data_IF_418192699524
#
_entry.id   IF_418192699524
#
_cell.length_a   1.000
_cell.length_b   1.000
_cell.length_c   1.000
_cell.angle_alpha   90.00
_cell.angle_beta   90.00
_cell.angle_gamma   90.00
#
_symmetry.space_group_name_H-M   'P 1'
#
loop_
_entity.id
_entity.type
_entity.pdbx_description
1 polymer ?
#
# COMPACT_ATOMS: atom_id res chain seq x y z
N UNK A 1 -14.73 -14.61 53.12
CA UNK A 1 -14.68 -15.78 52.32
C UNK A 1 -14.50 -15.36 51.01
N UNK A 2 -13.20 -15.17 50.49
CA UNK A 2 -12.50 -14.70 48.97
C UNK A 2 -12.17 -15.91 48.32
N UNK A 3 -13.11 -16.35 47.59
CA UNK A 3 -12.71 -17.57 46.24
C UNK A 3 -11.74 -17.20 45.43
N UNK A 4 -10.81 -17.65 45.66
CA UNK A 4 -9.18 -17.74 44.73
C UNK A 4 -10.30 -18.34 43.18
N UNK A 5 -10.23 -18.02 42.58
CA UNK A 5 -10.83 -18.63 41.34
C UNK A 5 -9.30 -19.47 40.79
N UNK A 6 -8.77 -20.30 41.33
CA UNK A 6 -8.02 -21.70 40.59
C UNK A 6 -8.12 -21.37 39.20
N UNK A 7 -7.10 -20.81 38.31
CA UNK A 7 -7.07 -20.65 36.36
C UNK A 7 -6.52 -21.85 36.63
N UNK A 8 -6.94 -22.66 36.03
CA UNK A 8 -6.34 -24.54 35.75
C UNK A 8 -5.43 -24.12 34.63
N UNK A 9 -4.09 -23.82 34.86
CA UNK A 9 -2.98 -23.90 32.89
C UNK A 9 -3.21 -25.06 32.88
N UNK A 10 -3.25 -24.98 31.11
CA UNK A 10 -3.60 -26.55 30.70
C UNK A 10 -2.20 -25.95 29.27
N UNK A 11 -1.20 -27.00 29.63
CA UNK A 11 -0.41 -26.79 28.35
C UNK A 11 -0.85 -27.37 27.01
N UNK A 12 -0.39 -26.56 25.93
CA UNK A 12 -0.90 -26.99 25.05
C UNK A 12 -0.14 -27.50 23.76
N UNK A 13 1.27 -27.31 23.65
CA UNK A 13 1.96 -27.88 23.10
C UNK A 13 3.27 -28.04 24.00
N UNK A 14 4.70 -29.12 23.77
CA UNK A 14 5.82 -29.18 24.05
C UNK A 14 6.73 -28.54 23.01
N UNK A 15 7.56 -28.02 22.62
CA UNK A 15 8.71 -27.28 21.87
C UNK A 15 10.07 -28.09 22.44
N UNK A 16 10.99 -28.80 21.99
CA UNK A 16 12.38 -29.04 22.33
C UNK A 16 12.98 -28.49 21.66
N UNK A 17 13.79 -26.95 22.44
CA UNK A 17 14.93 -26.28 21.47
C UNK A 17 16.14 -26.22 22.15
N UNK A 18 17.13 -25.64 21.60
CA UNK A 18 18.22 -25.50 21.87
C UNK A 18 18.49 -24.33 22.93
N UNK A 19 18.83 -24.26 24.15
CA UNK A 19 19.03 -22.90 24.78
C UNK A 19 20.01 -22.12 24.31
N UNK A 20 21.35 -22.62 23.78
CA UNK A 20 22.41 -21.87 23.42
C UNK A 20 21.56 -20.92 21.74
N UNK A 21 21.37 -21.88 21.04
CA UNK A 21 20.51 -20.93 20.10
C UNK A 21 19.37 -19.79 20.71
N UNK A 22 18.89 -20.11 20.77
CA UNK A 22 17.63 -19.27 21.66
C UNK A 22 18.49 -17.90 22.68
N UNK A 23 19.32 -18.55 22.92
CA UNK A 23 20.05 -17.19 23.97
C UNK A 23 20.51 -16.43 22.49
N UNK A 24 21.40 -17.19 21.89
CA UNK A 24 22.00 -16.44 20.78
C UNK A 24 21.16 -15.64 19.68
N UNK A 25 19.84 -15.77 19.68
CA UNK A 25 18.95 -15.64 18.81
C UNK A 25 18.01 -13.64 19.10
N UNK A 26 17.99 -13.79 20.25
CA UNK A 26 17.10 -13.08 20.92
C UNK A 26 17.87 -11.88 22.31
N UNK A 27 17.74 -10.97 22.85
CA UNK A 27 18.30 -10.70 24.14
C UNK A 27 17.00 -11.20 25.18
N UNK A 28 16.07 -11.02 24.72
CA UNK A 28 15.21 -11.39 26.05
C UNK A 28 15.10 -12.91 26.34
N UNK A 29 15.78 -14.07 25.33
CA UNK A 29 15.81 -15.53 25.06
C UNK A 29 16.84 -15.48 26.31
N UNK A 30 18.45 -14.62 26.17
CA UNK A 30 19.29 -14.39 26.53
C UNK A 30 19.35 -14.07 28.12
N UNK A 31 18.54 -13.00 28.16
CA UNK A 31 18.62 -12.64 29.44
C UNK A 31 17.54 -13.54 30.54
N UNK A 32 16.79 -14.08 29.88
CA UNK A 32 15.90 -15.18 30.32
C UNK A 32 16.67 -16.83 30.42
N UNK A 33 17.28 -17.07 30.35
CA UNK A 33 18.19 -18.33 30.12
C UNK A 33 19.58 -18.79 30.29
N UNK A 34 19.68 -17.08 30.69
CA UNK A 34 21.57 -17.11 31.00
C UNK A 34 21.49 -16.57 32.32
N UNK A 35 20.46 -15.56 32.77
CA UNK A 35 20.34 -14.30 33.56
C UNK A 35 19.83 -15.32 34.87
N UNK A 36 19.60 -14.41 35.71
CA UNK A 36 19.33 -14.80 37.34
C UNK A 36 17.97 -15.29 37.33
N UNK A 37 16.86 -15.03 36.50
CA UNK A 37 15.87 -15.62 36.33
C UNK A 37 15.59 -17.08 36.85
N UNK A 38 14.69 -17.56 37.45
CA UNK A 38 14.09 -19.26 37.35
C UNK A 38 13.91 -20.21 36.25
N UNK A 39 13.90 -19.61 34.91
CA UNK A 39 13.69 -20.03 33.74
C UNK A 39 15.40 -20.55 33.44
N UNK A 40 16.07 -19.46 33.91
CA UNK A 40 17.97 -20.18 34.01
C UNK A 40 18.43 -21.43 34.15
N UNK A 41 17.38 -22.06 35.58
CA UNK A 41 17.57 -23.09 36.31
C UNK A 41 16.72 -24.13 35.92
N UNK A 42 15.78 -24.18 35.00
CA UNK A 42 14.54 -24.97 34.61
C UNK A 42 14.92 -25.52 33.72
N UNK A 43 14.51 -26.97 33.55
CA UNK A 43 14.74 -27.59 31.85
C UNK A 43 13.28 -27.52 30.96
N UNK A 44 12.22 -26.33 31.83
CA UNK A 44 10.79 -26.02 31.14
C UNK A 44 10.86 -25.05 31.24
N UNK A 45 10.45 -24.18 30.56
CA UNK A 45 10.10 -22.74 30.65
C UNK A 45 8.55 -22.84 29.85
N UNK A 46 8.08 -22.08 30.73
CA UNK A 46 6.59 -21.88 30.42
C UNK A 46 6.88 -20.37 29.44
N UNK A 47 5.81 -20.79 28.17
CA UNK A 47 5.76 -19.31 27.41
C UNK A 47 3.63 -19.22 27.15
N UNK A 48 3.57 -17.98 27.54
CA UNK A 48 2.25 -17.30 27.71
C UNK A 48 1.66 -16.45 26.51
N UNK A 49 2.86 -16.36 25.38
CA UNK A 49 2.17 -15.18 24.09
C UNK A 49 2.37 -15.98 23.24
N UNK A 50 1.59 -15.53 22.01
CA UNK A 50 1.45 -16.10 20.73
C UNK A 50 0.80 -17.42 20.31
N UNK A 51 0.66 -17.53 19.16
CA UNK A 51 0.42 -18.41 18.71
C UNK A 51 0.70 -19.94 18.46
N UNK A 52 0.37 -21.43 18.60
CA UNK A 52 1.02 -22.39 18.68
C UNK A 52 2.07 -22.13 16.83
N UNK A 53 2.00 -21.70 16.32
CA UNK A 53 1.79 -21.96 14.64
C UNK A 53 3.06 -21.07 14.85
N UNK A 54 2.83 -19.45 15.35
CA UNK A 54 3.97 -18.10 15.29
C UNK A 54 5.11 -18.65 15.97
N UNK A 55 4.96 -19.28 16.90
CA UNK A 55 6.27 -19.77 18.07
C UNK A 55 6.89 -20.71 17.19
N UNK A 56 6.07 -21.69 16.55
CA UNK A 56 6.82 -22.64 16.01
C UNK A 56 7.51 -22.35 14.60
N UNK A 57 7.00 -21.40 13.96
CA UNK A 57 7.81 -20.68 13.24
C UNK A 57 9.00 -20.33 13.58
N UNK A 58 9.08 -19.18 14.59
CA UNK A 58 10.27 -18.84 15.35
C UNK A 58 11.56 -19.60 15.25
N UNK A 59 10.60 -20.97 16.51
CA UNK A 59 11.63 -21.69 16.57
C UNK A 59 12.72 -22.58 15.43
N UNK A 60 11.68 -23.06 14.69
CA UNK A 60 12.15 -22.95 13.13
C UNK A 60 13.31 -22.30 12.49
N UNK A 61 12.84 -21.14 12.09
CA UNK A 61 13.84 -20.36 11.75
C UNK A 61 14.86 -19.99 12.84
N UNK A 62 15.18 -19.94 13.84
CA UNK A 62 16.11 -19.80 14.32
C UNK A 62 17.03 -21.22 14.57
N UNK A 63 16.70 -22.34 14.37
CA UNK A 63 17.33 -23.72 14.28
C UNK A 63 17.49 -23.71 13.06
N UNK A 64 17.04 -23.31 11.97
CA UNK A 64 17.30 -23.51 10.94
C UNK A 64 16.83 -24.99 10.12
N UNK A 65 15.54 -24.99 11.14
CA UNK A 65 15.13 -26.66 10.69
C UNK A 65 13.49 -26.11 10.22
N UNK A 66 13.46 -26.18 8.72
CA UNK A 66 12.13 -25.84 7.90
C UNK A 66 11.16 -27.48 7.49
N UNK A 67 9.90 -27.27 7.85
CA UNK A 67 9.60 -28.35 7.09
C UNK A 67 8.10 -27.84 5.96
N UNK A 68 7.53 -28.75 5.15
CA UNK A 68 7.05 -28.20 4.02
C UNK A 68 5.26 -27.46 4.69
N UNK A 69 5.70 -28.27 5.71
CA UNK A 69 3.79 -27.83 6.31
C UNK A 69 3.97 -26.31 6.79
N UNK A 70 5.06 -25.74 7.20
CA UNK A 70 5.23 -24.40 7.53
C UNK A 70 4.99 -22.99 6.42
N UNK A 71 5.23 -23.67 5.23
CA UNK A 71 4.62 -23.06 4.09
C UNK A 71 3.10 -22.75 4.13
N UNK A 72 2.46 -23.10 4.88
CA UNK A 72 0.68 -23.41 4.31
C UNK A 72 0.22 -22.90 5.45
N UNK A 73 1.02 -22.35 6.02
CA UNK A 73 0.59 -20.88 7.26
C UNK A 73 -0.53 -19.94 6.61
N UNK A 74 -1.55 -19.36 7.81
CA UNK A 74 -2.47 -18.30 6.43
C UNK A 74 -1.50 -17.13 6.99
N UNK A 75 -2.42 -16.14 6.28
CA UNK A 75 -2.05 -14.59 6.62
C UNK A 75 -1.72 -14.11 8.01
N UNK A 76 -3.21 -14.37 8.42
CA UNK A 76 -3.06 -14.29 10.17
C UNK A 76 -1.93 -14.80 11.06
N UNK A 77 -1.63 -16.07 10.70
CA UNK A 77 -0.69 -16.69 11.72
C UNK A 77 1.10 -16.23 11.11
N UNK A 78 1.18 -15.20 9.92
CA UNK A 78 2.32 -15.01 10.05
C UNK A 78 2.18 -13.54 10.40
N UNK A 79 1.07 -12.34 10.62
CA UNK A 79 1.35 -11.50 11.68
C UNK A 79 1.47 -11.88 12.89
N UNK A 80 0.90 -12.84 13.33
CA UNK A 80 0.92 -13.24 14.84
C UNK A 80 2.79 -13.61 15.04
N UNK A 81 3.79 -14.30 14.14
CA UNK A 81 4.82 -14.32 13.91
C UNK A 81 5.28 -12.67 13.95
N UNK A 82 5.13 -12.17 13.25
CA UNK A 82 5.63 -10.71 13.27
C UNK A 82 5.48 -10.37 14.78
N UNK A 83 4.17 -10.25 15.35
CA UNK A 83 3.80 -9.87 16.58
C UNK A 83 4.89 -10.14 17.51
N UNK A 84 5.02 -11.74 17.29
CA UNK A 84 6.14 -12.54 18.29
C UNK A 84 7.80 -12.02 18.21
N UNK A 85 7.68 -11.69 16.90
CA UNK A 85 8.98 -10.90 16.54
C UNK A 85 9.56 -9.84 17.52
N UNK A 86 8.20 -8.40 17.72
CA UNK A 86 9.04 -7.90 18.68
C UNK A 86 8.39 -8.24 20.00
N UNK A 87 7.65 -8.86 20.35
CA UNK A 87 7.58 -9.24 22.00
C UNK A 87 9.29 -9.36 22.44
N UNK A 88 9.72 -10.56 21.33
CA UNK A 88 10.75 -11.14 21.95
C UNK A 88 12.07 -10.31 21.30
N UNK A 89 12.00 -9.62 20.91
CA UNK A 89 13.09 -9.07 20.44
C UNK A 89 14.00 -9.84 19.47
N UNK A 90 13.45 -10.61 18.39
CA UNK A 90 14.35 -11.35 17.36
C UNK A 90 14.38 -10.18 16.44
N UNK A 91 15.40 -10.61 15.81
CA UNK A 91 15.77 -10.18 14.34
C UNK A 91 14.59 -10.19 13.47
N UNK A 92 13.83 -9.69 12.93
CA UNK A 92 12.78 -9.79 11.54
C UNK A 92 13.75 -10.03 10.48
N UNK A 93 14.78 -9.58 10.03
CA UNK A 93 15.93 -10.13 9.08
C UNK A 93 15.82 -11.74 8.92
N UNK A 94 16.35 -12.42 10.06
CA UNK A 94 16.02 -13.76 9.83
C UNK A 94 14.73 -14.31 9.16
N UNK A 95 13.85 -13.86 9.69
CA UNK A 95 12.80 -14.45 8.92
C UNK A 95 12.50 -13.59 7.14
N UNK A 96 12.47 -12.59 7.47
CA UNK A 96 12.33 -12.11 5.79
C UNK A 96 13.84 -12.82 4.86
N UNK A 97 15.00 -13.06 5.49
CA UNK A 97 15.90 -13.53 4.52
C UNK A 97 15.94 -14.68 3.85
N UNK A 98 14.71 -15.63 5.05
CA UNK A 98 14.83 -16.93 5.22
C UNK A 98 14.25 -17.64 3.83
N UNK A 99 14.56 -18.58 3.27
CA UNK A 99 14.17 -19.22 2.06
C UNK A 99 12.71 -19.84 2.49
N UNK A 100 12.26 -19.90 3.72
CA UNK A 100 11.00 -20.42 4.40
C UNK A 100 9.95 -19.15 3.50
N UNK A 101 10.48 -17.42 4.04
CA UNK A 101 9.57 -16.65 3.56
C UNK A 101 9.42 -16.17 2.58
N UNK A 102 10.55 -16.56 1.67
CA UNK A 102 10.43 -16.12 -0.25
C UNK A 102 9.40 -17.66 -0.56
N UNK A 103 9.47 -18.60 -0.21
CA UNK A 103 8.25 -19.67 -0.64
C UNK A 103 7.19 -19.48 -0.36
N UNK A 104 6.56 -18.93 1.02
CA UNK A 104 5.94 -18.83 2.05
C UNK A 104 4.61 -17.72 0.72
N UNK A 105 5.51 -16.60 0.20
CA UNK A 105 5.09 -15.71 -0.52
C UNK A 105 4.80 -15.88 -2.05
N UNK A 106 5.74 -16.70 -2.34
CA UNK A 106 5.20 -17.33 -3.89
C UNK A 106 4.30 -18.03 -4.39
N UNK A 107 3.30 -18.62 -2.41
CA UNK A 107 2.35 -19.64 -2.73
C UNK A 107 1.16 -19.02 -2.81
N UNK A 108 1.48 -18.11 -2.03
CA UNK A 108 0.15 -16.71 -2.11
C UNK A 108 -0.44 -16.60 -3.28
N UNK A 109 0.14 -16.66 -4.39
CA UNK A 109 -0.63 -16.52 -5.66
C UNK A 109 -0.56 -14.97 -5.85
N UNK A 110 0.24 -13.77 -5.08
CA UNK A 110 -0.56 -12.27 -4.99
C UNK A 110 -0.51 -11.82 -6.40
N UNK A 111 -0.60 -12.41 -7.35
CA UNK A 111 -1.29 -11.91 -8.70
C UNK A 111 -2.70 -11.93 -8.85
N UNK A 112 -3.18 -13.12 -9.00
CA UNK A 112 -4.44 -13.70 -8.35
C UNK A 112 -5.44 -13.50 -7.21
N UNK A 113 -4.87 -12.65 -6.09
CA UNK A 113 -5.86 -12.39 -5.28
C UNK A 113 -6.40 -11.26 -5.17
N UNK A 114 -7.98 -11.35 -4.74
CA UNK A 114 -8.55 -10.07 -5.00
C UNK A 114 -8.22 -8.67 -4.29
N UNK A 115 -8.46 -7.91 -4.03
CA UNK A 115 -8.31 -6.35 -3.37
C UNK A 115 -8.42 -6.79 -1.74
N UNK A 116 -8.96 -6.95 -1.55
CA UNK A 116 -9.24 -8.00 0.30
C UNK A 116 -8.21 -8.69 0.64
N UNK A 117 -7.83 -9.64 -0.15
CA UNK A 117 -6.80 -10.34 0.15
C UNK A 117 -5.11 -9.27 0.12
N UNK A 118 -5.30 -8.55 -1.11
CA UNK A 118 -4.02 -8.10 -1.02
C UNK A 118 -4.07 -6.67 0.01
N UNK A 119 -5.04 -6.34 0.30
CA UNK A 119 -5.02 -5.32 1.66
C UNK A 119 -4.74 -6.05 2.90
N UNK A 120 -5.05 -7.44 3.21
CA UNK A 120 -4.20 -8.12 4.21
C UNK A 120 -2.69 -8.68 3.95
N UNK A 121 -2.13 -8.71 2.64
CA UNK A 121 -1.30 -9.22 2.43
C UNK A 121 0.05 -8.25 2.43
N UNK A 122 -0.58 -6.90 2.18
CA UNK A 122 0.41 -5.66 1.51
C UNK A 122 1.47 -5.58 2.97
N UNK A 123 0.78 -5.36 3.80
CA UNK A 123 1.38 -5.01 5.68
C UNK A 123 2.89 -6.04 5.36
N UNK A 124 2.74 -7.59 5.61
CA UNK A 124 3.70 -8.54 5.41
C UNK A 124 4.46 -8.28 4.42
N UNK A 125 4.10 -8.33 3.11
CA UNK A 125 4.92 -7.60 2.09
C UNK A 125 5.67 -6.60 2.41
N UNK A 126 5.40 -5.40 3.45
CA UNK A 126 6.59 -4.54 3.42
C UNK A 126 6.97 -4.78 5.21
N UNK A 127 7.13 -5.97 5.89
CA UNK A 127 7.62 -5.91 6.95
C UNK A 127 8.82 -7.18 6.79
N UNK A 128 8.47 -7.75 5.66
CA UNK A 128 9.31 -9.25 5.09
C UNK A 128 10.20 -8.58 3.94
N UNK A 129 10.52 -7.23 3.65
CA UNK A 129 10.93 -6.78 2.46
C UNK A 129 10.57 -7.40 1.14
N UNK A 130 9.69 -7.37 0.67
CA UNK A 130 8.81 -7.94 -0.68
C UNK A 130 8.82 -6.71 -1.38
N UNK A 131 9.42 -6.31 -2.09
CA UNK A 131 9.65 -4.98 -3.02
C UNK A 131 8.54 -5.25 -3.97
N UNK A 132 8.51 -6.46 -4.89
CA UNK A 132 7.94 -6.61 -6.44
C UNK A 132 6.45 -6.65 -5.67
N UNK A 133 6.60 -7.91 -4.79
CA UNK A 133 4.66 -8.17 -4.18
C UNK A 133 4.18 -6.65 -3.83
N UNK A 134 4.96 -5.80 -2.89
CA UNK A 134 4.52 -4.58 -2.14
C UNK A 134 4.08 -3.92 -3.31
N UNK A 135 5.15 -3.43 -4.29
CA UNK A 135 5.01 -2.05 -5.63
C UNK A 135 3.47 -2.54 -6.32
N UNK A 136 3.74 -4.10 -6.51
CA UNK A 136 2.55 -4.53 -7.52
C UNK A 136 0.74 -4.28 -6.61
N UNK A 137 0.94 -4.99 -5.30
CA UNK A 137 0.07 -4.88 -4.63
C UNK A 137 -0.73 -3.35 -4.13
N UNK A 138 0.15 -2.37 -4.08
CA UNK A 138 0.07 -1.03 -4.27
C UNK A 138 -0.61 -0.46 -5.54
N UNK A 139 0.05 -0.53 -6.23
CA UNK A 139 -0.63 -0.10 -7.54
C UNK A 139 -1.99 -0.87 -7.64
N UNK A 140 -2.30 -2.54 -7.68
CA UNK A 140 -3.94 -2.77 -7.62
C UNK A 140 -4.62 -2.03 -7.18
N UNK A 141 -3.89 -1.91 -5.88
CA UNK A 141 -4.83 -0.95 -5.16
C UNK A 141 -5.58 0.47 -5.07
N UNK A 142 -4.72 0.68 -5.83
CA UNK A 142 -4.56 2.13 -6.16
C UNK A 142 -5.99 2.07 -7.67
N UNK A 143 -5.62 1.23 -8.52
CA UNK A 143 -6.05 1.10 -9.71
C UNK A 143 -7.67 0.39 -9.51
N UNK A 144 -7.89 -0.48 -8.19
CA UNK A 144 -9.07 -1.23 -8.14
C UNK A 144 -10.15 -1.06 -7.48
N UNK A 145 -9.38 -0.01 -6.50
CA UNK A 145 -10.50 0.43 -5.40
C UNK A 145 -11.10 1.63 -5.63
N UNK A 146 -12.25 1.56 -5.69
CA UNK A 146 -13.39 2.74 -5.67
C UNK A 146 -13.62 3.38 -4.10
N UNK A 147 -13.93 2.65 -3.55
CA UNK A 147 -13.84 3.60 -1.93
C UNK A 147 -12.11 4.28 -1.76
N UNK A 148 -11.85 4.45 0.21
CA UNK A 148 -11.00 4.71 0.37
C UNK A 148 -10.16 3.11 0.79
N UNK A 149 -9.06 3.42 0.46
CA UNK A 149 -8.21 2.26 0.25
C UNK A 149 -7.92 1.79 1.85
N UNK A 150 -7.75 1.01 2.50
CA UNK A 150 -7.57 0.48 3.67
C UNK A 150 -6.45 -0.80 3.83
N UNK A 151 -5.94 -0.91 4.97
CA UNK A 151 -4.96 -2.16 4.95
C UNK A 151 -5.80 -2.97 6.30
N UNK A 152 -6.22 -4.28 6.18
CA UNK A 152 -6.93 -5.16 6.84
C UNK A 152 -6.29 -5.86 7.27
N UNK A 153 -5.63 -5.58 9.25
CA UNK A 153 -4.95 -6.47 9.54
C UNK A 153 -6.02 -6.96 10.41
N UNK A 154 -5.52 -8.45 9.76
CA UNK A 154 -6.92 -9.63 10.45
C UNK A 154 -6.65 -10.75 11.98
N UNK A 155 -5.95 -9.79 12.85
CA UNK A 155 -5.36 -9.77 13.65
C UNK A 155 -5.84 -9.04 15.42
N UNK A 156 -5.80 -9.28 16.46
CA UNK A 156 -6.45 -8.27 17.31
C UNK A 156 -4.95 -7.12 17.74
N UNK A 157 -3.97 -7.37 17.45
CA UNK A 157 -2.93 -6.54 17.21
C UNK A 157 -3.03 -5.20 16.52
N UNK A 158 -3.90 -3.96 16.93
CA UNK A 158 -4.02 -2.67 16.60
C UNK A 158 -2.60 -1.96 15.92
N UNK A 159 -1.56 -2.26 16.43
CA UNK A 159 -0.36 -2.07 16.07
C UNK A 159 0.40 -2.23 14.84
N UNK A 160 -0.18 -3.38 14.28
CA UNK A 160 0.28 -4.27 12.77
C UNK A 160 -0.36 -3.45 11.93
N UNK A 161 -0.20 -2.48 11.73
CA UNK A 161 -0.73 -1.49 10.36
C UNK A 161 0.26 -1.31 9.51
N UNK A 162 0.13 -0.93 8.43
CA UNK A 162 1.42 -0.06 7.89
C UNK A 162 1.49 1.11 8.21
N UNK A 163 2.41 1.95 7.64
CA UNK A 163 2.61 3.28 8.49
C UNK A 163 1.69 4.31 7.41
N UNK A 164 0.95 5.02 8.71
CA UNK A 164 0.03 6.39 8.22
C UNK A 164 0.49 7.31 7.33
N UNK A 165 1.53 6.78 6.52
CA UNK A 165 2.26 7.99 5.25
C UNK A 165 1.94 7.01 4.25
N UNK A 166 1.37 5.69 4.53
CA UNK A 166 1.30 4.77 3.24
C UNK A 166 -0.33 4.93 3.21
N UNK A 167 -1.01 4.57 4.31
CA UNK A 167 -2.53 4.49 4.72
C UNK A 167 -2.96 4.91 5.87
N UNK A 168 -3.55 5.79 5.80
CA UNK A 168 -3.87 6.19 6.84
C UNK A 168 -5.13 5.82 7.37
N UNK A 169 -4.69 5.32 8.73
CA UNK A 169 -5.74 4.77 9.45
C UNK A 169 -6.96 5.89 9.76
N UNK A 170 -8.35 5.68 9.56
CA UNK A 170 -9.46 6.38 9.92
C UNK A 170 -9.62 6.26 11.33
N UNK A 171 -9.16 6.99 11.89
CA UNK A 171 -9.42 6.36 13.94
C UNK A 171 -11.14 7.66 14.13
N UNK A 172 -11.18 7.03 14.53
CA UNK A 172 -12.72 7.79 15.34
C UNK A 172 -12.63 9.60 15.86
N UNK A 173 -12.70 10.44 14.80
CA UNK A 173 -12.00 11.53 15.03
C UNK A 173 -13.03 12.21 16.36
N UNK A 174 -12.28 12.63 16.85
CA UNK A 174 -12.38 13.39 18.30
C UNK A 174 -12.33 15.49 17.34
N UNK A 175 -13.23 16.14 18.05
CA UNK A 175 -13.68 17.41 17.12
C UNK A 175 -12.22 18.41 17.39
N UNK A 176 -11.12 17.86 18.13
CA UNK A 176 -9.86 18.24 17.96
C UNK A 176 -9.13 17.95 16.95
N UNK A 177 -9.00 17.38 16.08
CA UNK A 177 -8.36 16.94 14.89
C UNK A 177 -8.69 17.91 13.53
N UNK A 178 -9.39 18.47 13.82
CA UNK A 178 -9.50 19.36 12.54
C UNK A 178 -8.56 19.88 11.53
N UNK A 179 -7.65 20.30 11.72
CA UNK A 179 -6.42 20.69 11.64
C UNK A 179 -5.25 19.35 10.97
N UNK A 180 -5.67 18.45 11.43
CA UNK A 180 -5.04 16.68 10.59
C UNK A 180 -5.89 16.01 9.09
N UNK A 181 -7.07 16.85 8.41
CA UNK A 181 -7.60 16.45 7.59
C UNK A 181 -7.04 16.53 6.03
N UNK A 182 -5.76 17.39 6.06
CA UNK A 182 -5.32 17.48 5.01
C UNK A 182 -4.06 16.68 4.72
N UNK A 183 -3.44 15.62 5.32
CA UNK A 183 -2.14 14.85 5.19
C UNK A 183 -2.95 13.93 4.24
N UNK A 184 -3.02 13.69 3.09
CA UNK A 184 -3.28 12.58 2.21
C UNK A 184 -2.22 11.58 2.31
N UNK A 185 -2.62 9.98 2.37
CA UNK A 185 -1.93 9.38 2.82
C UNK A 185 -1.08 8.80 0.96
N UNK A 186 -0.41 8.37 1.11
CA UNK A 186 0.51 7.75 -0.36
C UNK A 186 -0.45 6.68 -1.55
N UNK A 187 -1.62 5.90 -0.61
CA UNK A 187 -2.46 5.17 -1.57
C UNK A 187 -3.47 5.79 -2.11
N UNK A 188 -3.85 6.90 -1.21
CA UNK A 188 -5.05 7.29 -1.65
C UNK A 188 -5.45 8.57 -2.29
N UNK A 189 -4.21 9.02 -1.73
CA UNK A 189 -3.10 10.42 -2.70
C UNK A 189 -3.13 10.11 -4.10
N UNK A 190 -2.58 9.01 -4.26
CA UNK A 190 -1.82 8.51 -5.80
C UNK A 190 -3.38 8.34 -6.40
N UNK A 191 -4.61 7.24 -5.93
CA UNK A 191 -6.35 7.40 -6.47
C UNK A 191 -6.68 8.76 -6.96
N UNK A 192 -6.84 9.70 -6.01
CA UNK A 192 -6.82 11.12 -6.25
C UNK A 192 -6.41 11.62 -7.37
N UNK A 193 -5.28 11.74 -7.62
CA UNK A 193 -4.52 11.92 -8.54
C UNK A 193 -4.82 11.51 -10.04
N UNK A 194 -4.79 10.04 -9.66
CA UNK A 194 -5.44 9.35 -10.90
C UNK A 194 -6.86 9.57 -11.20
N UNK A 195 -7.48 9.72 -10.38
CA UNK A 195 -8.87 10.47 -10.92
C UNK A 195 -8.99 11.58 -11.78
N UNK A 196 -8.27 12.55 -10.96
CA UNK A 196 -7.80 14.24 -11.27
C UNK A 196 -7.46 13.99 -13.11
N UNK A 197 -6.49 13.20 -12.83
CA UNK A 197 -5.92 12.68 -14.77
C UNK A 197 -6.88 12.51 -15.69
N UNK A 198 -7.96 11.18 -15.13
CA UNK A 198 -9.01 11.04 -15.92
C UNK A 198 -9.90 11.71 -16.32
N UNK A 199 -10.29 12.77 -15.50
CA UNK A 199 -11.45 13.50 -15.30
C UNK A 199 -10.59 14.71 -16.39
N UNK A 200 -9.15 15.38 -16.32
CA UNK A 200 -8.86 16.58 -17.07
C UNK A 200 -8.69 16.04 -18.54
N UNK A 201 -8.01 14.67 -18.45
CA UNK A 201 -8.10 14.03 -19.85
C UNK A 201 -9.55 13.78 -20.70
N UNK A 202 -10.71 13.76 -20.01
CA UNK A 202 -11.78 13.56 -20.42
C UNK A 202 -12.65 14.59 -20.73
N UNK A 203 -12.38 15.54 -19.86
CA UNK A 203 -13.18 16.81 -19.89
C UNK A 203 -12.39 18.17 -20.45
N UNK A 204 -11.31 17.73 -20.66
CA UNK A 204 -10.61 19.15 -21.28
C UNK A 204 -11.07 19.25 -22.95
N UNK A 205 -11.62 18.14 -23.53
CA UNK A 205 -12.49 18.26 -25.09
C UNK A 205 -13.34 19.27 -25.07
N UNK A 206 -14.01 19.37 -24.02
CA UNK A 206 -15.04 19.91 -23.50
C UNK A 206 -14.76 21.33 -23.39
N UNK A 207 -13.89 21.86 -22.65
CA UNK A 207 -13.31 23.19 -22.58
C UNK A 207 -12.78 23.63 -23.31
N UNK A 208 -12.41 23.09 -24.67
CA UNK A 208 -11.67 23.43 -26.47
C UNK A 208 -12.99 23.77 -27.52
N UNK A 209 -14.14 22.76 -26.85
CA UNK A 209 -15.24 22.94 -27.78
C UNK A 209 -15.97 23.90 -27.37
N UNK A 210 -16.31 24.65 -26.08
CA UNK A 210 -16.74 26.00 -25.55
C UNK A 210 -16.32 26.98 -26.18
N UNK A 211 -14.92 26.55 -26.52
CA UNK A 211 -13.80 28.14 -27.14
C UNK A 211 -13.56 28.41 -27.94
N UNK A 212 -13.88 27.34 -29.34
CA UNK A 212 -14.29 27.20 -30.45
C UNK A 212 -15.19 27.96 -31.31
N UNK A 213 -14.94 28.93 -32.16
CA UNK A 213 -15.47 29.90 -32.80
C UNK A 213 -16.43 29.37 -33.92
N UNK A 214 -16.12 28.16 -34.54
CA UNK A 214 -16.68 27.21 -35.86
C UNK A 214 -18.34 27.27 -35.21
N UNK A 215 -19.28 26.77 -36.20
CA UNK A 215 -20.58 26.72 -36.16
C UNK A 215 -20.54 25.22 -35.69
N UNK A 216 -19.99 24.15 -35.91
CA UNK A 216 -20.43 22.93 -35.42
C UNK A 216 -19.74 22.38 -34.05
N UNK A 217 -19.66 23.41 -33.08
CA UNK A 217 -18.94 22.95 -32.13
C UNK A 217 -20.04 22.26 -31.08
N UNK A 218 -21.16 22.89 -31.21
CA UNK A 218 -22.18 21.96 -30.69
C UNK A 218 -22.66 20.95 -30.45
N UNK A 219 -22.80 20.87 -32.08
CA UNK A 219 -23.21 19.30 -32.08
C UNK A 219 -21.80 18.40 -31.97
N UNK A 220 -20.89 18.96 -32.22
CA UNK A 220 -19.40 18.43 -31.68
C UNK A 220 -19.59 17.93 -30.27
N UNK A 221 -19.83 19.22 -29.20
CA UNK A 221 -19.89 19.28 -27.77
C UNK A 221 -21.12 18.15 -27.85
N UNK A 222 -22.53 18.01 -28.08
CA UNK A 222 -23.34 17.01 -27.90
C UNK A 222 -22.36 15.99 -28.76
N UNK A 223 -22.33 15.65 -29.39
CA UNK A 223 -21.98 14.11 -29.37
C UNK A 223 -21.08 13.55 -28.81
N UNK A 224 -19.47 14.47 -28.41
CA UNK A 224 -18.64 13.98 -27.23
C UNK A 224 -19.78 13.69 -25.94
N UNK A 225 -20.60 14.97 -25.39
CA UNK A 225 -21.02 14.14 -24.16
C UNK A 225 -21.95 12.74 -24.48
N UNK A 226 -22.78 12.89 -25.29
CA UNK A 226 -23.52 11.55 -25.62
C UNK A 226 -22.19 10.33 -25.71
N UNK A 227 -20.82 10.23 -26.14
CA UNK A 227 -20.06 9.33 -26.20
C UNK A 227 -19.89 9.16 -24.72
N UNK A 228 -19.48 10.18 -24.02
CA UNK A 228 -19.25 10.14 -22.65
C UNK A 228 -20.48 9.70 -21.40
N UNK A 229 -21.55 9.72 -21.90
CA UNK A 229 -22.62 9.01 -21.31
C UNK A 229 -22.82 7.63 -21.42
N UNK A 230 -22.10 7.45 -23.09
CA UNK A 230 -22.72 5.70 -23.47
C UNK A 230 -21.84 4.85 -22.37
N UNK A 231 -20.74 5.45 -21.94
CA UNK A 231 -19.99 4.96 -21.26
C UNK A 231 -20.13 5.07 -19.78
N UNK A 232 -20.95 5.24 -19.74
CA UNK A 232 -21.42 5.74 -17.86
C UNK A 232 -20.30 6.35 -16.91
N UNK A 233 -19.29 7.01 -17.87
CA UNK A 233 -18.51 7.95 -16.91
C UNK A 233 -19.34 9.02 -16.61
N UNK A 234 -20.37 9.52 -17.29
CA UNK A 234 -21.32 10.63 -17.47
C UNK A 234 -22.52 10.06 -16.88
N UNK A 235 -23.59 10.57 -15.93
CA UNK A 235 -22.91 11.90 -15.16
C UNK A 235 -21.93 11.62 -14.34
N UNK A 236 -21.16 12.69 -13.34
CA UNK A 236 -20.02 12.61 -13.01
C UNK A 236 -20.42 12.15 -11.26
N UNK A 237 -21.33 11.54 -10.81
CA UNK A 237 -21.71 11.00 -9.95
C UNK A 237 -21.54 9.43 -9.81
N UNK A 238 -21.54 9.15 -11.24
CA UNK A 238 -21.04 8.00 -11.57
C UNK A 238 -19.91 7.04 -11.43
N UNK A 239 -18.96 8.10 -12.14
CA UNK A 239 -17.64 8.42 -11.99
C UNK A 239 -16.84 8.30 -10.30
N UNK A 240 -17.52 8.85 -9.44
CA UNK A 240 -17.54 8.79 -8.24
C UNK A 240 -17.14 7.62 -7.74
N UNK A 241 -18.06 6.39 -7.90
CA UNK A 241 -18.98 5.15 -7.83
C UNK A 241 -18.28 4.17 -8.27
N UNK A 242 -17.02 4.57 -9.53
CA UNK A 242 -16.23 3.35 -9.91
C UNK A 242 -14.42 3.51 -9.35
N UNK A 243 -14.01 2.60 -10.01
CA UNK A 243 -12.77 2.71 -9.47
C UNK A 243 -11.77 3.16 -10.68
N UNK A 244 -10.66 3.14 -10.06
CA UNK A 244 -9.95 3.91 -12.00
C UNK A 244 -9.37 3.06 -12.91
N UNK A 245 -9.89 1.71 -12.30
CA UNK A 245 -9.74 0.53 -13.22
C UNK A 245 -11.05 0.59 -14.21
N UNK A 246 -11.44 0.33 -13.44
CA UNK A 246 -13.47 0.08 -14.13
C UNK A 246 -13.38 1.56 -14.82
N UNK A 247 -13.49 2.61 -14.66
CA UNK A 247 -13.40 3.65 -15.71
C UNK A 247 -12.22 3.65 -16.79
N UNK A 248 -11.57 2.97 -16.57
CA UNK A 248 -10.28 2.78 -17.52
C UNK A 248 -11.18 1.78 -18.91
N UNK A 249 -11.88 0.72 -18.13
CA UNK A 249 -12.02 -0.38 -18.71
C UNK A 249 -13.58 -0.12 -19.39
N UNK A 250 -14.09 1.40 -19.50
CA UNK A 250 -14.96 1.58 -20.24
C UNK A 250 -14.52 2.71 -21.69
N UNK A 251 -13.23 2.86 -21.26
CA UNK A 251 -12.76 3.40 -22.33
C UNK A 251 -12.81 2.83 -24.04
N UNK A 252 -12.71 1.81 -23.89
CA UNK A 252 -12.81 0.72 -25.28
C UNK A 252 -14.58 1.12 -25.99
N UNK A 253 -15.25 1.22 -24.83
CA UNK A 253 -16.93 1.62 -25.21
C UNK A 253 -16.79 2.82 -25.56
N UNK A 254 -16.17 3.91 -25.74
CA UNK A 254 -16.14 5.23 -26.13
C UNK A 254 -16.59 5.10 -28.15
N UNK A 255 -17.94 5.61 -28.10
CA UNK A 255 -17.87 5.88 -29.44
C UNK A 255 -18.93 7.17 -29.55
N UNK A 256 -18.24 7.83 -30.49
CA UNK A 256 -18.77 9.53 -30.96
C UNK A 256 -19.64 9.27 -32.39
N UNK A 257 -20.40 9.78 -32.84
CA UNK A 257 -20.80 10.41 -33.97
C UNK A 257 -19.75 11.06 -34.71
N UNK A 258 -19.59 11.64 -35.72
CA UNK A 258 -19.01 12.90 -36.35
C UNK A 258 -20.02 13.82 -37.69
N UNK A 259 -20.38 14.48 -36.68
CA UNK A 259 -21.09 15.78 -37.53
C UNK A 259 -20.79 15.93 -38.67
N UNK A 260 -21.35 16.05 -39.99
CA UNK A 260 -21.20 15.85 -41.14
C UNK A 260 -20.37 17.46 -41.64
N UNK A 261 -20.54 18.23 -40.88
CA UNK A 261 -19.86 19.23 -41.33
C UNK A 261 -19.09 20.20 -40.13
N UNK A 262 -18.45 19.21 -39.24
CA UNK A 262 -17.26 19.28 -38.57
C UNK A 262 -16.19 19.35 -39.01
N UNK A 263 -15.86 20.77 -38.36
CA UNK A 263 -14.07 20.97 -39.11
C UNK A 263 -13.22 20.19 -38.81
N UNK A 264 -12.05 20.48 -39.15
CA UNK A 264 -10.71 19.26 -38.45
C UNK A 264 -10.55 19.71 -36.92
N UNK A 265 -10.60 20.59 -36.51
CA UNK A 265 -10.78 20.83 -35.16
C UNK A 265 -11.35 20.12 -34.23
N UNK A 266 -12.50 20.21 -34.31
CA UNK A 266 -13.32 19.60 -33.87
C UNK A 266 -13.31 17.86 -33.89
N UNK A 267 -13.31 17.70 -35.67
CA UNK A 267 -13.05 16.48 -35.78
C UNK A 267 -12.07 15.40 -34.47
N UNK A 268 -10.57 16.43 -34.85
CA UNK A 268 -9.98 15.95 -34.05
C UNK A 268 -10.06 15.43 -32.53
N UNK A 269 -10.83 16.10 -31.77
CA UNK A 269 -11.17 16.28 -30.15
C UNK A 269 -12.05 15.04 -30.34
N UNK A 270 -12.89 14.56 -31.21
CA UNK A 270 -13.69 13.33 -31.47
C UNK A 270 -13.30 12.61 -32.03
N UNK A 271 -11.97 12.47 -32.14
CA UNK A 271 -11.31 10.67 -32.12
C UNK A 271 -10.98 10.68 -31.26
N UNK A 272 -10.89 8.93 -31.15
CA UNK A 272 -11.09 8.24 -30.03
C UNK A 272 -9.74 8.01 -29.59
N UNK A 273 -8.29 8.58 -30.49
CA UNK A 273 -7.27 8.87 -29.97
C UNK A 273 -7.11 9.55 -28.94
N UNK A 274 -7.96 10.29 -28.45
CA UNK A 274 -7.79 11.33 -27.49
C UNK A 274 -8.18 10.87 -25.96
N UNK A 275 -8.99 9.68 -25.95
CA UNK A 275 -9.99 8.90 -25.03
C UNK A 275 -8.68 7.83 -24.98
N UNK A 276 -8.23 7.15 -25.89
CA UNK A 276 -7.17 6.20 -25.95
C UNK A 276 -5.36 6.80 -25.23
N UNK A 277 -5.29 7.78 -25.74
CA UNK A 277 -4.05 8.50 -25.24
C UNK A 277 -4.48 9.13 -23.40
N UNK A 278 -5.44 9.52 -23.19
CA UNK A 278 -6.15 9.60 -21.69
C UNK A 278 -5.86 8.60 -20.59
N UNK A 279 -6.32 7.13 -21.38
CA UNK A 279 -5.95 5.98 -21.21
C UNK A 279 -4.57 5.18 -20.62
N UNK A 280 -4.03 5.53 -21.53
CA UNK A 280 -2.37 5.22 -22.04
C UNK A 280 -1.77 5.95 -20.79
N UNK A 281 -1.98 7.23 -20.82
CA UNK A 281 -1.22 8.11 -19.58
C UNK A 281 -2.13 7.92 -18.22
N UNK A 282 -2.79 7.29 -18.30
CA UNK A 282 -3.43 7.33 -16.91
C UNK A 282 -3.29 5.60 -16.26
N UNK A 283 -2.58 4.92 -17.00
CA UNK A 283 -2.28 3.53 -16.85
C UNK A 283 -0.73 3.61 -16.69
N UNK A 284 0.29 4.40 -17.43
CA UNK A 284 0.98 4.13 -16.93
C UNK A 284 1.67 5.33 -15.91
N UNK A 285 0.70 6.07 -15.16
CA UNK A 285 0.80 6.76 -14.01
C UNK A 285 1.44 6.71 -12.62
N UNK A 286 1.26 5.35 -12.61
CA UNK A 286 1.68 4.92 -10.91
C UNK A 286 2.14 3.47 -10.98
N UNK A 287 3.21 2.92 -10.71
CA UNK A 287 3.85 1.55 -10.68
C UNK A 287 3.68 0.78 -9.90
N UNK A 288 3.01 1.64 -8.53
CA UNK A 288 3.11 1.04 -7.28
C UNK A 288 3.89 1.68 -6.23
N UNK A 289 4.04 1.69 -4.82
CA UNK A 289 4.85 2.42 -3.77
C UNK A 289 6.25 1.14 -3.92
N UNK A 290 7.39 1.81 -4.10
CA UNK A 290 8.66 1.54 -4.06
C UNK A 290 9.39 1.40 -2.71
N UNK A 291 9.57 0.55 -1.92
CA UNK A 291 10.41 -0.21 -1.08
C UNK A 291 11.77 0.62 -0.42
N UNK A 292 12.66 0.45 -1.83
CA UNK A 292 13.53 1.49 -1.11
C UNK A 292 13.81 2.79 -1.99
N UNK A 293 12.87 3.46 -2.37
CA UNK A 293 12.71 4.93 -2.98
C UNK A 293 11.93 5.31 -1.44
N UNK A 294 11.24 4.56 -0.81
CA UNK A 294 10.71 5.32 0.74
C UNK A 294 11.48 4.88 1.78
N UNK A 295 12.25 4.24 1.74
CA UNK A 295 13.30 3.77 2.40
C UNK A 295 14.38 5.02 2.67
N UNK A 296 14.92 5.47 1.49
CA UNK A 296 15.72 6.64 1.08
C UNK A 296 14.95 8.22 1.50
N UNK A 297 13.69 7.97 1.96
CA UNK A 297 12.85 9.02 2.20
C UNK A 297 12.59 9.68 3.96
N UNK A 298 13.16 7.99 4.33
CA UNK A 298 12.75 8.34 5.44
C UNK A 298 14.36 9.57 6.22
N UNK A 299 13.99 10.08 7.26
CA UNK A 299 15.06 10.84 7.83
C UNK A 299 15.83 10.31 8.89
N UNK A 300 16.93 10.43 8.07
CA UNK A 300 18.40 9.64 9.14
C UNK A 300 18.06 9.64 10.74
N UNK A 301 18.02 10.94 11.04
CA UNK A 301 18.37 11.37 12.54
C UNK A 301 17.02 10.95 13.35
N UNK A 302 15.13 10.76 12.96
CA UNK A 302 14.33 10.71 13.73
C UNK A 302 13.86 11.61 13.84
N UNK A 303 13.94 13.16 13.06
CA UNK A 303 13.89 14.35 13.11
C UNK A 303 12.38 14.12 11.67
N UNK A 304 11.92 15.36 12.02
CA UNK A 304 10.30 15.36 11.36
C UNK A 304 10.15 14.86 10.37
N UNK A 305 9.01 13.91 9.90
CA UNK A 305 9.26 13.20 8.61
C UNK A 305 8.60 14.25 7.45
N UNK A 306 7.91 15.61 8.00
CA UNK A 306 7.47 16.29 7.33
C UNK A 306 8.58 17.39 6.42
N UNK A 307 10.02 17.39 7.32
CA UNK A 307 11.08 18.06 6.97
C UNK A 307 11.65 17.09 5.68
N UNK A 308 12.07 15.82 5.76
CA UNK A 308 12.60 15.12 5.20
C UNK A 308 11.83 15.16 3.71
N UNK A 309 10.61 15.32 3.45
CA UNK A 309 9.43 15.43 2.55
C UNK A 309 9.56 16.89 1.90
N UNK A 310 10.10 17.99 2.20
CA UNK A 310 10.37 19.17 1.74
C UNK A 310 11.56 19.51 1.43
N UNK A 311 12.56 18.60 2.14
CA UNK A 311 13.97 18.26 1.30
C UNK A 311 14.13 17.47 -0.27
N UNK A 312 13.25 17.01 -0.27
CA UNK A 312 13.13 16.00 -1.36
C UNK A 312 12.88 16.59 -2.89
N UNK A 313 14.52 16.54 -3.86
CA UNK A 313 14.29 16.96 -5.02
C UNK A 313 13.24 16.23 -5.80
N UNK A 314 12.06 16.67 -6.20
CA UNK A 314 10.86 16.27 -6.71
C UNK A 314 11.67 16.44 -8.54
N UNK A 315 12.90 16.48 -9.04
CA UNK A 315 13.04 16.54 -9.98
C UNK A 315 14.32 15.14 -10.24
N UNK A 316 14.77 14.98 -8.99
CA UNK A 316 15.03 13.46 -9.26
C UNK A 316 14.73 12.28 -9.48
N UNK A 317 14.50 12.11 -10.89
CA UNK A 317 14.33 11.03 -11.29
C UNK A 317 14.99 9.79 -10.66
N UNK A 318 14.08 8.73 -9.96
CA UNK A 318 14.81 7.60 -9.66
C UNK A 318 15.95 7.34 -9.27
N UNK A 319 16.47 6.67 -8.03
CA UNK A 319 17.64 5.53 -7.92
C UNK A 319 17.28 4.80 -8.79
N UNK A 320 18.46 5.01 -9.51
CA UNK A 320 18.65 3.61 -10.69
C UNK A 320 19.22 2.34 -9.79
N UNK A 321 19.22 2.20 -8.40
CA UNK A 321 19.52 1.35 -7.36
C UNK A 321 18.39 0.64 -6.51
N UNK A 322 17.60 1.11 -6.94
CA UNK A 322 15.81 0.39 -6.64
C UNK A 322 15.83 -0.95 -7.14
N UNK A 323 15.64 -2.09 -6.20
CA UNK A 323 15.58 -3.40 -6.62
C UNK A 323 14.06 -3.79 -7.51
N UNK A 324 13.28 -3.24 -7.42
CA UNK A 324 12.30 -3.14 -8.65
C UNK A 324 12.86 -2.01 -9.60
N UNK A 325 12.53 -2.53 -10.75
CA UNK A 325 12.35 -0.96 -11.80
C UNK A 325 11.39 -0.81 -11.44
N UNK A 326 11.05 0.76 -12.35
CA UNK A 326 9.91 1.56 -12.51
C UNK A 326 9.73 2.82 -12.89
N UNK A 327 9.18 3.39 -13.83
CA UNK A 327 9.33 5.03 -15.02
C UNK A 327 8.74 5.98 -13.97
N UNK A 328 8.12 6.07 -12.71
CA UNK A 328 7.10 6.96 -12.41
C UNK A 328 8.04 7.19 -11.32
N UNK A 329 7.76 8.43 -10.35
CA UNK A 329 7.69 8.70 -9.31
C UNK A 329 6.90 7.54 -7.98
N UNK A 330 7.08 6.70 -7.36
CA UNK A 330 6.86 5.69 -6.41
C UNK A 330 7.03 6.17 -5.36
N UNK A 331 6.67 7.19 -5.06
CA UNK A 331 6.86 7.57 -3.29
C UNK A 331 5.99 8.46 -3.05
N UNK A 332 5.49 8.09 -1.70
CA UNK A 332 4.29 8.44 -1.44
C UNK A 332 4.04 10.24 -0.88
N UNK A 333 4.93 10.91 -1.13
CA UNK A 333 4.26 12.40 -0.92
C UNK A 333 4.61 13.63 -2.31
N UNK A 334 4.79 12.54 -3.48
CA UNK A 334 4.62 12.61 -4.89
C UNK A 334 3.15 13.13 -5.45
N UNK A 335 2.60 12.13 -4.48
CA UNK A 335 0.89 12.22 -4.76
C UNK A 335 -0.10 13.34 -3.64
N UNK A 336 0.80 13.80 -2.46
CA UNK A 336 0.26 14.29 -1.36
C UNK A 336 -0.20 15.54 -1.55
N UNK A 337 0.50 16.40 -2.40
CA UNK A 337 0.12 17.87 -2.89
C UNK A 337 0.54 18.30 -4.16
N UNK A 338 -0.28 19.58 -4.55
CA UNK A 338 0.04 20.09 -5.74
C UNK A 338 1.60 20.53 -5.79
N UNK A 339 2.05 20.22 -6.87
CA UNK A 339 3.28 20.98 -7.45
C UNK A 339 3.63 22.34 -7.15
N UNK A 340 2.79 23.46 -7.39
CA UNK A 340 3.06 24.56 -7.03
C UNK A 340 2.95 25.17 -5.91
N UNK A 341 2.18 24.32 -4.95
CA UNK A 341 2.23 24.53 -3.38
C UNK A 341 3.57 24.10 -2.42
N UNK A 342 4.20 23.06 -3.46
CA UNK A 342 5.41 22.31 -2.54
C UNK A 342 6.41 22.98 -2.86
N UNK A 343 6.50 23.64 -4.02
CA UNK A 343 7.37 24.43 -4.95
C UNK A 343 7.78 25.98 -4.01
N UNK A 344 6.28 27.02 -4.11
CA UNK A 344 6.20 27.50 -3.00
C UNK A 344 6.46 27.62 -1.61
N UNK A 345 6.23 26.23 -0.99
CA UNK A 345 6.94 26.18 0.67
C UNK A 345 8.44 25.72 0.93
N UNK A 346 9.10 25.16 -0.62
CA UNK A 346 10.78 25.06 -0.83
C UNK A 346 10.92 26.29 -0.87
N UNK A 347 10.70 27.17 -1.47
CA UNK A 347 11.29 28.45 -1.29
C UNK A 347 10.95 29.57 0.01
N UNK A 348 9.87 29.24 0.67
CA UNK A 348 9.81 29.66 1.70
C UNK A 348 10.52 29.20 2.85
N UNK A 349 11.46 28.26 2.91
CA UNK A 349 12.26 27.24 3.67
C UNK A 349 13.60 27.54 3.59
N UNK A 350 13.80 28.46 2.41
CA UNK A 350 15.35 28.39 1.88
C UNK A 350 15.67 30.32 2.23
N UNK A 351 14.57 30.64 2.64
CA UNK A 351 14.47 32.42 3.24
C UNK A 351 14.17 32.17 4.94
#
# INVERSE_FOLDING_TARGET
MTGEKSTIETTIAHYKVSKKVLSESSPVWDASLRGHFRESRSSTVPVYFGTLKSLELWFRIVHNVMVDEMHDLQVVDVYEAIEVCGNREWDISKLSKSSWAREWMNRQKYRELDLNAMSRLIYIAKELDFPREFMYMTQKLVYGTADHIKDRNPTKHQHLHLDHTIIRKLAHYSYSDQFLMYSADALNGAKGNLRCKILKGLFTPVGVFLQQSCECKKDSLFEYCKGLSHTGIWPLESHMKNSAQEILDTFDEFECDKPENACYKCLFRLSDSSIERTGNQVQEHFDGLCLDCMSVSKPKDGKDVDAAYWQHDTLKQYSRGCRVQHDQPTWYWSFMGRRTQMQAQQVARQR
#
